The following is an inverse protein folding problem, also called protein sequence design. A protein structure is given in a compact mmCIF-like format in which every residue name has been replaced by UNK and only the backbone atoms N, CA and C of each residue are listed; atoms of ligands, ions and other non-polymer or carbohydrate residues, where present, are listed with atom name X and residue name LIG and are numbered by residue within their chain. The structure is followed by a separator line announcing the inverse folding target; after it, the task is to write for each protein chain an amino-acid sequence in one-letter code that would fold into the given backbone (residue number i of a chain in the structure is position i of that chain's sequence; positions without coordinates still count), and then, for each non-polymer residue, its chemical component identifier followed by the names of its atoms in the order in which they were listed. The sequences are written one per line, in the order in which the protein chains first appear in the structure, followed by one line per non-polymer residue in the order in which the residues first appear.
data_IF_584880212255
#
_entry.id   IF_584880212255
#
_cell.length_a   1.000
_cell.length_b   1.000
_cell.length_c   1.000
_cell.angle_alpha   90.00
_cell.angle_beta   90.00
_cell.angle_gamma   90.00
#
_symmetry.space_group_name_H-M   'P 1'
#
loop_
_entity.id
_entity.type
_entity.pdbx_description
1 polymer ?
#
# COMPACT_ATOMS: atom_id res chain seq x y z
N UNK A 1 4.86 23.40 -9.58
CA UNK A 1 5.68 22.85 -8.46
C UNK A 1 6.33 21.35 -8.98
N UNK A 2 7.84 21.39 -8.56
CA UNK A 2 8.13 20.22 -8.87
C UNK A 2 8.01 18.73 -7.80
N UNK A 3 7.60 17.93 -7.90
CA UNK A 3 7.38 16.62 -7.20
C UNK A 3 8.73 15.54 -7.23
N UNK A 4 9.08 15.46 -6.60
CA UNK A 4 9.71 13.66 -6.52
C UNK A 4 9.29 12.53 -6.04
N UNK A 5 8.67 11.57 -6.89
CA UNK A 5 8.17 10.24 -6.12
C UNK A 5 9.15 9.46 -6.18
N UNK A 6 9.37 8.26 -4.73
CA UNK A 6 10.43 7.51 -4.94
C UNK A 6 9.59 6.07 -4.74
N UNK A 7 10.11 5.48 -5.53
CA UNK A 7 9.22 3.87 -5.93
C UNK A 7 7.69 4.28 -6.88
N UNK A 8 8.10 5.26 -7.74
CA UNK A 8 7.07 5.51 -8.50
C UNK A 8 6.71 4.55 -9.79
N UNK A 9 7.40 3.80 -10.06
CA UNK A 9 7.15 2.59 -10.75
C UNK A 9 6.25 1.50 -10.07
N UNK A 10 5.53 1.76 -8.36
CA UNK A 10 4.75 0.84 -7.86
C UNK A 10 3.84 0.98 -8.04
N UNK A 11 2.34 0.35 -7.58
CA UNK A 11 1.07 0.25 -7.56
C UNK A 11 0.61 1.83 -6.91
N UNK A 12 1.21 1.86 -6.09
CA UNK A 12 1.15 3.75 -5.08
C UNK A 12 1.01 4.88 -5.94
N UNK A 13 2.66 4.46 -6.72
CA UNK A 13 4.02 5.41 -7.08
C UNK A 13 3.24 5.86 -8.76
N UNK A 14 2.36 5.07 -9.38
CA UNK A 14 1.84 5.08 -10.76
C UNK A 14 0.44 5.82 -10.43
N UNK A 15 -0.63 5.93 -9.45
CA UNK A 15 -1.63 5.86 -9.21
C UNK A 15 -1.48 7.73 -8.86
N UNK A 16 -0.40 8.33 -7.95
CA UNK A 16 0.21 9.31 -7.09
C UNK A 16 0.41 9.84 -8.74
N UNK A 17 1.07 9.54 -9.56
CA UNK A 17 1.76 10.37 -10.64
C UNK A 17 0.54 10.18 -11.23
N UNK A 18 -0.05 9.79 -11.47
CA UNK A 18 -1.45 10.40 -12.64
C UNK A 18 -2.26 11.28 -11.80
N UNK A 19 -2.60 10.91 -10.70
CA UNK A 19 -3.14 12.22 -9.59
C UNK A 19 -2.25 13.40 -9.38
N UNK A 20 -0.95 13.35 -9.24
CA UNK A 20 -0.75 14.76 -9.37
C UNK A 20 -0.30 15.70 -10.69
N UNK A 21 -0.16 15.02 -11.74
CA UNK A 21 -0.76 15.44 -13.38
C UNK A 21 -1.83 16.24 -13.26
N UNK A 22 -3.29 15.23 -12.54
CA UNK A 22 -4.50 15.51 -12.90
C UNK A 22 -4.51 17.35 -11.70
N UNK A 23 -4.19 17.16 -10.96
CA UNK A 23 -3.78 18.53 -9.88
C UNK A 23 -2.78 19.58 -10.05
N UNK A 24 -2.33 19.57 -11.76
CA UNK A 24 -1.62 20.45 -12.44
C UNK A 24 0.08 20.49 -11.89
N UNK A 25 0.54 19.79 -11.26
CA UNK A 25 1.66 19.47 -10.86
C UNK A 25 3.11 19.71 -12.53
N UNK A 26 3.43 20.81 -12.35
CA UNK A 26 4.56 20.53 -13.63
C UNK A 26 5.53 20.01 -14.04
N UNK A 27 6.30 19.31 -12.96
CA UNK A 27 7.40 18.28 -13.61
C UNK A 27 7.08 17.38 -12.56
N UNK A 28 6.92 16.13 -12.61
CA UNK A 28 6.90 14.84 -11.68
C UNK A 28 8.46 14.01 -12.21
N UNK A 29 9.06 13.89 -10.97
CA UNK A 29 10.30 13.30 -10.96
C UNK A 29 10.40 11.96 -10.48
N UNK A 30 10.52 10.48 -11.28
CA UNK A 30 10.10 9.54 -10.58
C UNK A 30 12.11 8.93 -10.21
N UNK A 31 12.13 8.26 -9.11
CA UNK A 31 13.56 7.27 -8.56
C UNK A 31 12.36 5.95 -8.34
N UNK A 32 13.36 4.63 -9.09
CA UNK A 32 12.94 3.42 -8.90
C UNK A 32 13.84 2.43 -9.38
N UNK A 33 13.83 1.52 -8.84
CA UNK A 33 14.82 0.44 -9.29
C UNK A 33 14.57 -0.64 -10.28
N UNK A 34 12.98 -0.95 -10.58
CA UNK A 34 11.96 -1.28 -11.32
C UNK A 34 12.24 -0.17 -12.59
N UNK A 35 12.15 -0.50 -14.01
CA UNK A 35 11.86 0.42 -14.85
C UNK A 35 10.45 0.62 -15.10
N UNK A 36 10.17 1.83 -15.36
CA UNK A 36 9.20 2.61 -15.98
C UNK A 36 8.00 2.05 -16.79
N UNK A 37 7.78 1.14 -17.09
CA UNK A 37 6.91 0.62 -17.92
C UNK A 37 5.27 0.87 -18.04
N UNK A 38 4.84 2.40 -17.90
CA UNK A 38 4.10 2.90 -18.25
C UNK A 38 3.86 4.02 -19.43
N UNK A 39 2.71 4.05 -19.70
CA UNK A 39 2.65 5.12 -21.47
C UNK A 39 3.21 6.41 -20.98
N UNK A 40 3.06 6.79 -19.62
CA UNK A 40 3.65 8.27 -19.23
C UNK A 40 5.39 8.46 -19.28
N UNK A 41 5.41 7.29 -19.69
CA UNK A 41 7.29 7.17 -19.39
C UNK A 41 7.95 8.34 -20.39
N UNK A 42 7.05 8.84 -21.59
CA UNK A 42 7.50 9.63 -22.79
C UNK A 42 7.23 11.32 -22.92
N UNK A 43 6.05 10.97 -21.56
CA UNK A 43 5.68 12.64 -21.57
C UNK A 43 6.83 13.66 -20.98
N UNK A 44 6.89 14.69 -21.09
CA UNK A 44 7.55 15.71 -20.93
C UNK A 44 7.51 16.18 -20.00
N UNK A 45 6.49 16.17 -19.11
CA UNK A 45 6.40 16.60 -17.59
C UNK A 45 7.04 15.53 -16.37
N UNK A 46 7.28 14.14 -17.27
CA UNK A 46 8.01 13.34 -16.35
C UNK A 46 9.31 12.97 -16.90
N UNK A 47 10.07 13.04 -15.69
CA UNK A 47 11.43 12.53 -15.56
C UNK A 47 11.80 11.61 -15.06
N UNK A 48 11.84 10.22 -15.51
CA UNK A 48 12.36 8.47 -14.92
C UNK A 48 13.89 8.73 -14.66
N UNK A 49 14.26 8.26 -13.58
CA UNK A 49 15.58 8.25 -13.27
C UNK A 49 15.33 6.26 -12.92
N UNK A 50 16.31 5.46 -13.29
CA UNK A 50 16.30 4.28 -13.01
C UNK A 50 17.45 4.29 -11.64
N UNK A 51 17.48 4.08 -10.19
CA UNK A 51 18.35 3.88 -9.43
C UNK A 51 17.70 3.70 -7.68
N UNK A 52 18.80 3.77 -7.29
CA UNK A 52 18.34 3.33 -5.91
C UNK A 52 17.99 4.13 -4.79
N UNK A 53 17.05 4.05 -4.25
CA UNK A 53 17.40 4.84 -2.54
C UNK A 53 18.51 5.08 -1.71
N UNK A 54 18.84 3.68 -1.61
CA UNK A 54 20.39 3.03 -0.88
C UNK A 54 21.15 3.79 -1.24
N UNK A 55 21.26 4.17 -2.63
CA UNK A 55 22.19 5.51 -3.23
C UNK A 55 22.03 6.56 -2.96
N UNK A 56 23.01 7.58 -2.34
CA UNK A 56 23.09 9.17 -1.78
C UNK A 56 22.65 9.34 -3.25
N UNK A 57 24.05 8.80 -4.39
CA UNK A 57 24.10 9.76 -5.52
C UNK A 57 23.12 10.12 -6.48
N UNK A 58 21.95 9.05 -6.45
CA UNK A 58 20.60 8.65 -7.00
C UNK A 58 19.57 9.59 -6.40
N UNK A 59 19.34 9.57 -5.05
CA UNK A 59 18.58 10.36 -4.70
C UNK A 59 18.93 11.89 -4.91
N UNK A 60 20.07 12.25 -4.59
CA UNK A 60 20.58 13.75 -4.53
C UNK A 60 20.59 14.21 -6.12
N UNK A 61 20.80 13.68 -7.39
CA UNK A 61 20.52 14.01 -8.54
C UNK A 61 18.39 13.89 -8.46
N UNK A 62 18.16 13.05 -8.02
CA UNK A 62 16.78 12.94 -8.15
C UNK A 62 15.92 14.55 -7.40
N UNK A 63 16.52 14.44 -6.31
CA UNK A 63 15.70 15.29 -5.35
C UNK A 63 16.48 17.31 -5.61
N UNK A 64 17.50 17.07 -6.52
CA UNK A 64 18.22 18.38 -6.82
C UNK A 64 17.31 19.20 -7.78
N UNK A 65 16.56 20.72 -6.74
CA UNK A 65 15.49 21.71 -7.75
C UNK A 65 14.01 20.98 -7.71
N UNK A 66 13.53 19.94 -6.54
CA UNK A 66 11.89 19.73 -6.54
C UNK A 66 11.76 20.38 -5.17
N UNK A 67 11.13 20.59 -5.72
CA UNK A 67 9.70 21.47 -4.13
C UNK A 67 9.47 20.55 -2.81
N UNK A 68 9.25 19.16 -3.20
CA UNK A 68 8.57 18.30 -2.50
C UNK A 68 9.22 17.01 -2.72
N UNK A 69 8.93 16.21 -1.87
CA UNK A 69 9.67 14.93 -2.10
C UNK A 69 8.26 13.78 -1.78
N UNK A 70 7.35 13.18 -2.33
CA UNK A 70 6.67 11.58 -1.82
C UNK A 70 7.67 10.71 -1.61
N UNK A 71 8.33 9.85 -0.47
CA UNK A 71 8.58 8.54 -0.51
C UNK A 71 7.71 7.44 -0.24
N UNK A 72 7.50 6.85 -1.51
CA UNK A 72 6.73 5.57 -1.45
C UNK A 72 8.12 4.51 -1.60
N UNK A 73 8.68 4.48 -1.94
CA UNK A 73 9.94 3.45 -2.11
C UNK A 73 9.83 2.37 -0.79
N UNK A 74 9.60 1.29 -1.01
CA UNK A 74 9.26 0.61 0.16
C UNK A 74 10.02 -1.19 -0.38
N UNK A 75 10.57 -1.83 0.72
CA UNK A 75 11.04 -3.44 0.28
C UNK A 75 9.83 -3.74 0.70
N UNK A 76 8.92 -4.80 0.11
CA UNK A 76 8.14 -5.68 0.34
C UNK A 76 8.05 -6.42 1.50
N UNK A 77 7.50 -7.38 2.10
CA UNK A 77 7.63 -8.02 3.29
C UNK A 77 7.82 -9.38 3.15
N UNK A 78 7.87 -9.48 1.29
CA UNK A 78 8.65 -10.64 0.81
C UNK A 78 9.95 -10.67 0.25
N UNK A 79 10.66 -9.52 0.76
CA UNK A 79 12.52 -9.53 0.24
C UNK A 79 12.99 -9.98 1.73
N UNK A 80 14.14 -10.20 1.15
CA UNK A 80 15.25 -10.17 2.69
C UNK A 80 14.97 -9.30 3.45
N UNK A 81 15.14 -9.85 5.11
CA UNK A 81 15.31 -8.56 6.06
C UNK A 81 16.33 -7.66 6.03
N UNK A 82 17.29 -8.10 5.25
CA UNK A 82 18.52 -7.15 4.83
C UNK A 82 17.86 -5.86 3.81
N UNK A 83 17.55 -6.45 3.14
CA UNK A 83 16.68 -5.71 1.49
C UNK A 83 15.71 -4.42 2.37
N UNK A 84 14.54 -4.94 2.75
CA UNK A 84 13.80 -4.40 3.98
C UNK A 84 14.82 -3.60 5.13
N UNK A 85 15.51 -3.93 5.56
CA UNK A 85 16.37 -2.70 6.82
C UNK A 85 17.11 -1.87 5.86
N UNK A 86 17.77 -2.18 4.91
CA UNK A 86 18.32 -1.02 4.27
C UNK A 86 18.04 -0.29 3.33
N UNK A 87 16.58 -0.61 2.55
CA UNK A 87 15.94 0.68 1.97
C UNK A 87 14.46 1.21 2.97
N UNK A 88 14.17 0.45 3.87
CA UNK A 88 13.32 1.53 4.79
C UNK A 88 14.09 2.23 5.68
N UNK A 89 15.47 1.87 5.98
CA UNK A 89 15.96 2.65 7.11
C UNK A 89 17.32 3.62 6.16
N UNK A 90 18.10 3.05 5.52
CA UNK A 90 18.82 3.81 4.56
C UNK A 90 18.19 4.88 3.72
N UNK A 91 17.52 4.18 3.12
CA UNK A 91 16.97 4.70 2.01
C UNK A 91 16.39 5.97 2.57
N UNK A 92 15.49 5.75 3.65
CA UNK A 92 14.79 6.94 4.11
C UNK A 92 15.49 7.92 4.82
N UNK A 93 16.07 7.94 5.67
CA UNK A 93 17.65 8.80 5.49
C UNK A 93 18.12 9.51 4.37
N UNK A 94 18.90 8.70 3.62
CA UNK A 94 19.27 9.09 2.33
C UNK A 94 18.22 10.29 1.70
N UNK A 95 17.11 10.16 1.49
CA UNK A 95 15.81 10.85 1.24
C UNK A 95 15.59 12.05 2.12
N UNK A 96 16.01 12.33 3.49
CA UNK A 96 15.66 13.10 4.64
C UNK A 96 16.78 13.84 4.24
N UNK A 97 17.71 13.89 3.98
CA UNK A 97 19.10 14.13 4.25
C UNK A 97 19.80 15.11 2.69
N UNK A 98 19.19 14.57 1.87
CA UNK A 98 19.26 14.98 0.38
C UNK A 98 18.29 16.43 0.18
N UNK A 99 16.71 15.70 0.96
CA UNK A 99 15.87 17.02 0.57
C UNK A 99 15.98 18.18 1.87
N UNK A 100 17.30 17.99 2.91
CA UNK A 100 17.36 19.38 3.63
C UNK A 100 18.43 19.90 2.77
N UNK A 101 19.39 18.87 2.07
CA UNK A 101 20.60 19.41 1.46
C UNK A 101 20.67 20.74 0.65
N UNK A 102 18.91 20.13 -0.11
CA UNK A 102 18.31 21.10 -1.81
C UNK A 102 17.82 21.74 -0.78
N UNK A 103 17.16 22.04 0.19
CA UNK A 103 16.16 22.93 1.04
C UNK A 103 14.83 22.64 0.29
N UNK A 104 14.41 21.81 0.27
CA UNK A 104 13.19 21.58 -0.09
C UNK A 104 12.18 21.77 0.84
N UNK A 105 10.99 21.52 0.00
CA UNK A 105 9.77 22.58 1.19
C UNK A 105 9.31 21.64 2.54
N UNK A 106 8.87 20.09 1.94
CA UNK A 106 8.45 19.45 2.54
C UNK A 106 9.46 17.76 2.09
N UNK A 107 8.83 17.03 3.34
CA UNK A 107 8.61 15.62 2.36
C UNK A 107 7.48 14.67 3.01
N UNK A 108 6.62 13.67 2.20
CA UNK A 108 5.67 13.00 2.63
C UNK A 108 6.25 11.61 2.74
N UNK A 109 5.96 10.80 3.97
CA UNK A 109 6.61 9.55 4.14
C UNK A 109 5.60 8.41 4.12
N UNK A 110 5.72 7.93 3.32
CA UNK A 110 4.69 6.51 3.68
C UNK A 110 5.28 5.53 4.25
N UNK A 111 4.60 5.16 5.28
CA UNK A 111 4.91 4.68 6.19
C UNK A 111 3.56 3.31 6.36
N UNK A 112 3.61 2.88 7.44
CA UNK A 112 2.30 1.57 7.06
C UNK A 112 1.23 1.39 8.64
N UNK A 113 0.74 0.96 8.78
CA UNK A 113 -0.22 0.74 9.55
C UNK A 113 0.14 -0.62 10.24
N UNK A 114 1.28 -1.66 9.73
CA UNK A 114 2.03 -2.34 10.29
C UNK A 114 3.22 -2.05 11.81
N UNK A 115 2.94 -0.92 11.82
CA UNK A 115 4.28 -0.49 12.80
C UNK A 115 3.20 -0.82 14.24
N UNK A 116 1.95 -1.06 14.02
CA UNK A 116 1.16 -1.23 15.24
C UNK A 116 1.44 -2.78 15.51
N UNK A 117 1.55 -3.61 14.61
CA UNK A 117 1.78 -5.06 15.09
C UNK A 117 -0.02 -5.22 14.99
N UNK A 118 -0.14 -6.48 15.74
CA UNK A 118 -1.63 -6.95 16.06
C UNK A 118 -2.39 -6.45 17.21
N UNK A 119 -2.56 -5.09 16.97
CA UNK A 119 -3.57 -4.78 18.40
C UNK A 119 -4.86 -5.48 18.70
N UNK A 120 -4.91 -5.59 19.77
CA UNK A 120 -5.94 -5.89 20.55
C UNK A 120 -7.43 -5.25 20.55
N UNK A 121 -7.34 -4.44 20.57
CA UNK A 121 -8.26 -2.47 21.00
C UNK A 121 -8.62 -2.34 19.39
N UNK A 122 -9.34 -1.38 19.09
CA UNK A 122 -10.31 -1.25 18.00
C UNK A 122 -10.74 -0.18 18.30
N UNK A 123 -10.70 1.40 17.36
CA UNK A 123 -10.53 1.61 16.92
C UNK A 123 -8.86 2.20 17.06
N UNK A 124 -7.41 2.03 16.49
CA UNK A 124 -6.33 1.88 16.86
C UNK A 124 -6.03 3.81 16.55
N UNK A 125 -5.58 4.19 17.50
CA UNK A 125 -5.12 6.00 17.06
C UNK A 125 -3.52 6.16 16.58
N UNK A 126 -3.47 7.01 16.56
CA UNK A 126 -1.87 7.62 16.59
C UNK A 126 -0.87 7.30 17.74
N UNK A 127 -1.55 7.65 18.46
CA UNK A 127 -0.70 7.65 19.87
C UNK A 127 -0.70 5.93 20.35
N UNK A 128 -1.42 5.06 19.80
CA UNK A 128 -1.08 4.18 19.96
C UNK A 128 0.23 3.33 19.98
N UNK A 129 1.12 2.18 21.15
CA UNK A 129 1.78 1.26 20.93
C UNK A 129 2.41 1.29 19.69
N UNK A 130 3.73 1.70 19.11
CA UNK A 130 4.07 0.89 18.01
C UNK A 130 4.85 -0.42 18.44
N UNK A 131 4.49 -1.58 17.71
CA UNK A 131 5.02 -2.66 18.45
C UNK A 131 5.72 -3.59 16.93
N UNK A 132 5.22 -3.03 15.99
CA UNK A 132 5.54 -3.42 15.04
C UNK A 132 5.26 -4.79 14.73
N UNK A 133 5.15 -5.93 13.12
CA UNK A 133 5.00 -6.97 12.94
C UNK A 133 6.41 -7.63 12.13
N UNK A 134 6.67 -8.65 12.23
CA UNK A 134 8.05 -8.98 11.63
C UNK A 134 8.81 -7.57 10.80
N UNK A 135 10.18 -8.33 10.21
CA UNK A 135 11.42 -7.21 9.47
C UNK A 135 10.65 -5.81 9.26
N UNK A 136 9.37 -6.05 8.23
CA UNK A 136 8.76 -5.14 8.12
C UNK A 136 8.46 -3.49 8.77
N UNK A 137 7.34 -4.74 9.82
CA UNK A 137 6.85 -3.67 10.78
C UNK A 137 8.31 -2.61 11.48
N UNK A 138 9.11 -3.49 11.85
CA UNK A 138 9.92 -2.82 13.04
C UNK A 138 11.02 -1.58 11.87
N UNK A 139 10.52 -2.09 10.69
CA UNK A 139 11.93 -1.53 9.75
C UNK A 139 11.26 0.25 9.29
N UNK A 140 9.39 -0.28 9.48
CA UNK A 140 9.08 1.24 9.11
C UNK A 140 8.69 1.88 10.72
N UNK A 141 8.87 1.09 11.66
CA UNK A 141 9.43 2.10 13.01
C UNK A 141 10.24 2.91 13.52
N UNK A 142 11.73 2.23 12.52
CA UNK A 142 12.92 2.90 12.50
C UNK A 142 12.62 4.20 11.28
N UNK A 143 12.24 3.84 10.41
CA UNK A 143 11.96 5.00 9.46
C UNK A 143 11.25 5.89 9.59
N UNK A 144 10.15 5.85 10.66
CA UNK A 144 9.57 6.83 10.90
C UNK A 144 10.24 7.77 12.39
N UNK A 145 11.00 7.13 13.11
CA UNK A 145 12.04 7.26 14.23
C UNK A 145 12.79 8.29 13.41
N UNK A 146 13.51 8.18 12.11
CA UNK A 146 14.26 8.87 11.31
C UNK A 146 13.23 10.38 10.80
N UNK A 147 12.14 10.15 10.55
CA UNK A 147 11.72 11.32 10.06
C UNK A 147 11.36 12.22 11.11
N UNK A 148 10.61 11.31 13.01
CA UNK A 148 10.57 12.21 13.97
C UNK A 148 11.94 12.95 14.44
N UNK A 149 13.16 12.38 14.02
CA UNK A 149 13.86 12.98 14.33
C UNK A 149 14.03 14.14 13.57
N UNK A 150 14.12 14.45 11.95
CA UNK A 150 13.78 15.74 11.44
C UNK A 150 12.97 16.65 11.20
N UNK A 151 11.73 16.31 11.89
CA UNK A 151 11.01 17.13 12.38
C UNK A 151 11.49 17.85 13.57
N UNK A 152 11.62 17.16 14.71
CA UNK A 152 12.28 17.73 15.79
C UNK A 152 13.45 19.00 15.33
N UNK A 153 14.29 18.63 14.50
CA UNK A 153 15.31 19.76 13.66
C UNK A 153 14.43 20.73 12.87
N UNK A 154 13.21 21.01 12.85
CA UNK A 154 12.63 21.98 12.40
C UNK A 154 12.16 21.41 9.97
N UNK A 155 12.77 20.58 10.00
CA UNK A 155 12.45 19.92 8.97
C UNK A 155 10.79 19.16 8.86
N UNK A 156 10.09 19.35 7.71
CA UNK A 156 8.63 19.14 7.97
C UNK A 156 8.31 18.00 7.17
N UNK A 157 8.25 16.63 7.80
CA UNK A 157 7.58 15.68 7.18
C UNK A 157 6.30 15.27 7.49
N UNK A 158 5.44 14.82 6.94
CA UNK A 158 4.55 14.16 6.86
C UNK A 158 4.20 12.79 6.88
N UNK A 159 3.90 11.93 8.27
CA UNK A 159 4.13 10.53 8.33
C UNK A 159 2.58 10.02 7.98
N UNK A 160 2.12 9.18 6.83
CA UNK A 160 1.41 8.80 6.42
C UNK A 160 1.44 7.22 6.86
N UNK A 161 0.40 6.83 7.24
CA UNK A 161 0.34 5.11 7.84
C UNK A 161 -0.95 4.93 7.12
N UNK A 162 -1.09 4.08 5.83
CA UNK A 162 -2.20 3.59 5.52
C UNK A 162 -2.57 2.22 6.23
N UNK A 163 -3.80 1.92 5.76
CA UNK A 163 -4.20 0.58 6.09
C UNK A 163 -4.05 0.02 4.48
N UNK A 164 -4.42 -1.34 4.54
CA UNK A 164 -4.15 -2.27 3.21
C UNK A 164 -5.09 -1.29 1.93
N UNK A 165 -4.36 -0.64 0.83
CA UNK A 165 -4.80 0.53 -0.22
C UNK A 165 -5.00 -0.64 -1.18
N UNK A 166 -6.06 -0.49 -2.18
CA UNK A 166 -6.67 -1.55 -3.32
C UNK A 166 -7.23 -0.21 -4.22
N UNK A 167 -7.29 -0.62 -5.56
CA UNK A 167 -7.39 0.55 -6.83
C UNK A 167 -7.24 0.12 -8.15
N UNK A 168 -7.07 0.55 -8.93
CA UNK A 168 -6.81 0.42 -10.62
C UNK A 168 -5.03 0.47 -10.32
N UNK A 169 -4.43 -1.39 -10.67
CA UNK A 169 -2.99 -1.16 -11.26
C UNK A 169 -2.82 -2.63 -9.75
N UNK A 170 -3.67 -2.47 -8.88
CA UNK A 170 -3.62 -3.62 -7.52
C UNK A 170 -3.91 -4.63 -8.30
N UNK A 171 -2.77 -5.46 -8.08
CA UNK A 171 -2.97 -7.09 -8.76
C UNK A 171 -2.57 -8.25 -7.28
N UNK A 172 -1.28 -8.43 -7.35
CA UNK A 172 -0.74 -9.66 -6.26
C UNK A 172 -2.01 -10.45 -5.90
N UNK A 173 -1.98 -10.35 -4.45
CA UNK A 173 -3.27 -11.63 -3.55
C UNK A 173 -4.69 -11.35 -4.17
N UNK A 174 -4.65 -9.71 -4.57
CA UNK A 174 -6.50 -9.16 -4.98
C UNK A 174 -6.68 -10.14 -6.22
N UNK A 175 -5.70 -10.22 -7.22
CA UNK A 175 -5.83 -10.81 -8.37
C UNK A 175 -6.24 -12.44 -8.62
N UNK A 176 -5.71 -13.00 -6.96
CA UNK A 176 -6.62 -14.39 -7.22
C UNK A 176 -7.90 -14.33 -6.77
N UNK A 177 -8.47 -13.79 -6.04
CA UNK A 177 -9.98 -13.21 -5.38
C UNK A 177 -10.49 -13.27 -6.63
N UNK A 178 -9.91 -12.40 -7.48
CA UNK A 178 -10.77 -11.68 -8.49
C UNK A 178 -10.78 -12.63 -9.55
N UNK A 179 -10.02 -13.15 -10.36
CA UNK A 179 -9.95 -14.28 -11.12
C UNK A 179 -10.80 -15.31 -10.63
N UNK A 180 -11.12 -15.68 -9.32
CA UNK A 180 -12.18 -17.04 -8.53
C UNK A 180 -13.57 -16.32 -9.15
N UNK A 181 -13.90 -15.33 -8.78
CA UNK A 181 -14.89 -14.13 -9.11
C UNK A 181 -14.83 -14.02 -10.62
N UNK A 182 -14.09 -13.86 -10.98
CA UNK A 182 -14.75 -14.25 -12.97
C UNK A 182 -15.13 -14.99 -13.27
N UNK A 183 -14.31 -16.52 -12.47
CA UNK A 183 -14.53 -17.43 -13.84
C UNK A 183 -15.60 -18.39 -12.80
N UNK A 184 -16.79 -18.12 -11.87
CA UNK A 184 -17.65 -18.12 -11.11
C UNK A 184 -17.78 -19.06 -10.45
N UNK A 185 -16.81 -18.95 -9.13
CA UNK A 185 -16.22 -19.20 -8.20
C UNK A 185 -16.44 -18.52 -7.03
N UNK A 186 -17.19 -19.07 -5.93
CA UNK A 186 -17.10 -18.77 -4.87
C UNK A 186 -15.49 -18.62 -4.21
N UNK A 187 -15.16 -18.09 -2.59
CA UNK A 187 -14.08 -17.80 -2.07
C UNK A 187 -13.87 -18.53 -0.91
N UNK A 188 -13.15 -19.09 -0.38
CA UNK A 188 -12.67 -19.27 1.02
C UNK A 188 -12.19 -18.49 1.49
N UNK A 189 -12.73 -17.91 3.39
CA UNK A 189 -11.90 -17.31 3.91
C UNK A 189 -11.88 -17.67 5.19
N UNK A 190 -10.54 -17.54 5.95
CA UNK A 190 -9.80 -17.37 6.96
C UNK A 190 -10.57 -17.08 7.91
N UNK A 191 -10.99 -18.21 9.17
CA UNK A 191 -12.19 -17.83 9.80
C UNK A 191 -14.17 -17.90 9.90
N UNK A 192 -14.43 -16.92 10.27
CA UNK A 192 -15.94 -16.69 9.71
C UNK A 192 -16.20 -15.89 9.25
N UNK A 193 -15.28 -14.93 8.88
CA UNK A 193 -15.07 -13.59 8.09
C UNK A 193 -15.99 -12.65 8.76
N UNK A 194 -16.62 -12.51 10.22
CA UNK A 194 -17.28 -11.88 10.47
C UNK A 194 -16.55 -10.78 11.70
N UNK A 195 -15.42 -10.95 11.11
CA UNK A 195 -14.20 -9.79 11.37
C UNK A 195 -14.05 -8.59 10.97
N UNK A 196 -13.96 -7.00 11.78
CA UNK A 196 -13.88 -5.78 10.65
C UNK A 196 -12.67 -5.83 10.17
N UNK A 197 -12.26 -5.27 9.17
CA UNK A 197 -10.95 -5.31 8.38
C UNK A 197 -11.10 -4.14 7.41
N UNK A 198 -10.28 -3.17 7.79
CA UNK A 198 -10.25 -1.68 6.89
C UNK A 198 -9.34 -2.11 5.87
N UNK A 199 -10.22 -1.42 4.77
CA UNK A 199 -9.65 -1.20 3.80
C UNK A 199 -9.40 -0.01 3.26
N UNK A 200 -8.59 0.84 2.58
CA UNK A 200 -9.15 1.85 1.62
C UNK A 200 -8.55 1.95 -0.14
N UNK A 201 -9.50 2.72 -0.79
CA UNK A 201 -8.93 2.87 -2.28
C UNK A 201 -8.15 4.34 -2.26
N UNK A 202 -6.56 3.71 -3.23
CA UNK A 202 -5.61 4.31 -3.58
C UNK A 202 -5.72 5.64 -3.93
N UNK A 203 -6.95 6.02 -4.82
CA UNK A 203 -7.47 7.77 -5.19
C UNK A 203 -7.67 8.27 -3.67
N UNK A 204 -8.77 7.57 -2.03
CA UNK A 204 -8.25 8.54 -1.24
C UNK A 204 -7.37 8.67 -0.89
N UNK A 205 -6.05 7.73 -0.80
CA UNK A 205 -4.82 7.79 -0.35
C UNK A 205 -3.87 8.99 -1.08
N UNK A 206 -4.43 9.04 -2.33
CA UNK A 206 -3.84 9.85 -3.54
C UNK A 206 -3.76 11.55 -2.84
N UNK A 207 -5.59 11.42 -2.58
CA UNK A 207 -5.68 13.14 -2.04
C UNK A 207 -5.12 12.65 -0.68
N UNK A 208 -4.91 12.54 0.09
CA UNK A 208 -4.27 12.29 1.62
C UNK A 208 -3.20 12.71 1.37
N UNK A 209 -2.19 12.81 0.50
CA UNK A 209 -0.59 12.87 -0.13
C UNK A 209 -0.93 13.84 -0.02
N UNK A 210 -1.87 14.35 -1.44
CA UNK A 210 -2.05 15.48 -1.53
C UNK A 210 -2.33 16.78 -0.83
N UNK A 211 -3.19 16.52 0.31
CA UNK A 211 -3.68 17.95 1.43
C UNK A 211 -2.05 17.24 2.26
N UNK A 212 -1.44 16.34 2.56
CA UNK A 212 0.00 16.49 3.69
C UNK A 212 1.00 17.56 2.29
N UNK A 213 1.00 17.42 1.11
CA UNK A 213 1.84 18.13 0.53
C UNK A 213 1.44 19.76 0.52
N UNK A 214 0.44 20.24 0.64
CA UNK A 214 -0.31 21.61 0.24
C UNK A 214 -0.58 21.80 1.47
N UNK A 215 -1.04 21.36 2.56
CA UNK A 215 -1.43 22.07 3.33
C UNK A 215 -0.10 22.62 4.63
N UNK A 216 -0.71 23.69 5.45
CA UNK A 216 0.39 24.34 6.29
C UNK A 216 1.43 23.48 7.14
N UNK A 217 2.69 23.84 6.74
CA UNK A 217 3.41 22.54 7.23
C UNK A 217 3.74 22.29 9.01
N UNK A 218 3.46 23.12 9.53
CA UNK A 218 3.07 23.26 11.30
C UNK A 218 2.19 21.79 11.40
N UNK A 219 1.31 21.64 10.78
CA UNK A 219 -0.46 21.04 10.67
C UNK A 219 -0.18 19.50 10.20
N UNK A 220 1.02 19.48 9.13
CA UNK A 220 1.46 18.47 8.53
C UNK A 220 2.77 17.64 9.09
N UNK A 221 3.79 18.54 9.92
CA UNK A 221 4.44 17.90 10.90
C UNK A 221 4.24 16.53 11.32
N UNK A 222 3.36 15.80 11.19
CA UNK A 222 3.17 14.51 12.16
C UNK A 222 2.70 12.87 11.45
N UNK A 223 2.41 12.40 12.41
CA UNK A 223 2.23 11.16 11.35
C UNK A 223 0.18 11.01 11.72
N UNK A 224 -0.54 10.65 10.75
CA UNK A 224 -1.11 10.33 10.52
C UNK A 224 -2.47 8.98 10.08
N UNK A 225 -3.10 8.07 10.57
CA UNK A 225 -3.69 6.65 10.15
C UNK A 225 -4.54 7.61 8.48
N UNK A 226 -4.72 6.88 7.82
CA UNK A 226 -5.75 6.54 6.30
C UNK A 226 -6.03 5.75 6.43
N UNK A 227 -7.58 5.30 6.19
CA UNK A 227 -7.98 4.52 5.88
C UNK A 227 -9.68 4.79 5.50
N UNK A 228 -10.37 3.48 4.45
CA UNK A 228 -11.52 3.87 4.51
C UNK A 228 -12.77 4.21 5.52
N UNK A 229 -13.34 5.28 5.29
CA UNK A 229 -14.73 5.40 6.72
C UNK A 229 -15.57 4.50 7.07
N UNK A 230 -16.01 4.09 6.01
CA UNK A 230 -16.95 2.90 5.42
C UNK A 230 -16.66 1.64 5.07
N UNK A 231 -16.88 0.88 6.57
CA UNK A 231 -16.19 -0.41 6.03
C UNK A 231 -17.50 -1.67 6.49
N UNK A 232 -17.37 -2.98 6.59
CA UNK A 232 -18.92 -3.42 7.17
C UNK A 232 -17.51 -4.75 8.02
N UNK A 233 -18.25 -6.24 7.85
CA UNK A 233 -17.20 -7.19 7.99
C UNK A 233 -16.33 -7.54 6.51
N UNK A 234 -15.48 -8.30 6.80
CA UNK A 234 -14.45 -8.86 5.89
C UNK A 234 -15.36 -9.61 4.70
N UNK A 235 -16.16 -10.65 5.25
CA UNK A 235 -17.50 -11.27 4.53
C UNK A 235 -18.12 -10.31 3.47
N UNK A 236 -18.71 -9.65 4.26
CA UNK A 236 -19.87 -8.47 3.57
C UNK A 236 -19.15 -7.76 2.70
N UNK A 237 -17.52 -7.78 2.82
CA UNK A 237 -17.02 -6.27 2.24
C UNK A 237 -16.62 -7.16 0.54
N UNK A 238 -16.23 -8.39 1.06
CA UNK A 238 -15.74 -9.06 -0.41
C UNK A 238 -16.73 -9.82 -0.71
N UNK A 239 -18.05 -10.32 -0.10
CA UNK A 239 -18.81 -10.44 -0.80
C UNK A 239 -19.74 -9.72 -2.29
N UNK A 240 -19.12 -8.30 -2.03
CA UNK A 240 -19.91 -7.30 -2.98
C UNK A 240 -19.30 -7.87 -4.19
N UNK A 241 -18.03 -8.57 -4.16
CA UNK A 241 -17.49 -8.33 -5.83
C UNK A 241 -17.85 -9.70 -6.35
N UNK A 242 -18.08 -10.62 -5.28
CA UNK A 242 -18.84 -12.19 -6.11
C UNK A 242 -20.49 -11.60 -6.73
N UNK A 243 -20.80 -11.05 -5.50
CA UNK A 243 -22.57 -9.94 -6.51
C UNK A 243 -22.07 -9.50 -7.75
N UNK A 244 -21.18 -8.37 -7.56
CA UNK A 244 -20.88 -7.71 -9.04
C UNK A 244 -20.38 -9.04 -9.65
N UNK A 245 -19.48 -10.03 -9.59
CA UNK A 245 -19.40 -11.28 -10.69
C UNK A 245 -20.64 -11.50 -10.86
N UNK A 246 -21.60 -11.92 -10.37
CA UNK A 246 -23.02 -11.84 -11.53
C UNK A 246 -23.67 -13.52 -11.39
N UNK A 247 -22.49 -14.63 -10.61
CA UNK A 247 -22.75 -15.70 -10.58
C UNK A 247 -23.04 -16.80 -9.65
N UNK A 248 -24.15 -15.70 -8.69
CA UNK A 248 -24.41 -16.46 -7.56
C UNK A 248 -23.95 -16.89 -6.84
N UNK A 249 -22.28 -16.87 -6.00
CA UNK A 249 -21.66 -17.24 -5.77
C UNK A 249 -21.35 -16.42 -4.38
N UNK A 250 -20.55 -16.92 -3.36
CA UNK A 250 -20.18 -16.85 -1.91
C UNK A 250 -19.18 -17.33 -1.25
N UNK A 251 -18.84 -16.44 -0.36
CA UNK A 251 -17.49 -16.17 0.37
C UNK A 251 -17.73 -16.86 1.39
N UNK A 252 -17.24 -18.19 1.72
CA UNK A 252 -17.17 -19.35 2.56
C UNK A 252 -16.34 -19.16 4.13
N UNK A 253 -17.09 -18.61 4.77
CA UNK A 253 -15.40 -19.06 6.35
C UNK A 253 -15.66 -20.23 6.62
N UNK A 254 -14.18 -20.72 6.51
CA UNK A 254 -13.58 -21.66 6.75
C UNK A 254 -13.20 -21.92 8.29
N UNK A 255 -12.59 -22.58 9.04
CA UNK A 255 -12.58 -23.33 10.18
C UNK A 255 -10.85 -22.74 10.37
N UNK A 256 -10.62 -21.00 11.44
CA UNK A 256 -9.30 -20.70 10.91
C UNK A 256 -8.26 -21.32 11.44
N UNK A 257 -7.92 -22.44 12.74
CA UNK A 257 -6.75 -23.14 12.59
C UNK A 257 -6.98 -23.94 11.43
N UNK A 258 -7.78 -24.61 10.76
CA UNK A 258 -7.57 -25.64 9.72
C UNK A 258 -6.94 -24.84 9.06
N UNK A 259 -7.20 -23.76 8.24
CA UNK A 259 -6.73 -23.44 7.19
C UNK A 259 -5.83 -22.51 7.19
N UNK A 260 -5.49 -22.12 8.51
CA UNK A 260 -4.00 -21.87 8.99
C UNK A 260 -2.89 -22.61 9.23
N UNK A 261 -3.15 -23.82 9.20
CA UNK A 261 -2.61 -25.11 9.75
C UNK A 261 -1.67 -25.82 8.19
N UNK A 262 -2.95 -25.81 7.36
CA UNK A 262 -2.62 -25.96 5.62
C UNK A 262 -1.67 -24.62 5.14
N UNK A 263 -2.31 -23.52 5.36
CA UNK A 263 -1.65 -22.23 4.88
C UNK A 263 0.07 -22.76 5.18
N UNK A 264 0.22 -22.76 6.37
CA UNK A 264 1.96 -22.88 6.89
C UNK A 264 2.58 -24.19 6.41
N UNK A 265 1.76 -25.52 5.96
CA UNK A 265 2.43 -26.55 5.26
C UNK A 265 2.79 -26.18 3.84
N UNK A 266 2.12 -25.65 3.41
CA UNK A 266 2.49 -24.92 1.75
C UNK A 266 2.96 -23.81 1.76
N UNK A 267 3.27 -23.40 2.60
CA UNK A 267 4.60 -21.88 2.21
C UNK A 267 5.68 -22.30 2.99
N UNK A 268 5.78 -23.90 3.91
CA UNK A 268 7.20 -24.40 4.08
C UNK A 268 7.82 -25.36 2.31
N UNK A 269 6.59 -25.38 1.42
CA UNK A 269 6.86 -26.30 0.58
C UNK A 269 6.80 -25.46 -0.69
N UNK A 270 6.85 -24.44 -0.24
CA UNK A 270 7.20 -23.04 -1.62
C UNK A 270 5.44 -23.43 -2.22
N UNK A 271 4.35 -23.91 -2.12
CA UNK A 271 3.21 -23.89 -2.81
C UNK A 271 1.98 -23.15 -2.67
N UNK A 272 2.40 -22.48 -1.89
CA UNK A 272 1.47 -21.40 -1.48
C UNK A 272 2.07 -19.31 -1.36
N UNK A 273 1.72 -18.96 -2.39
CA UNK A 273 2.06 -17.42 -2.40
C UNK A 273 1.89 -16.69 -1.18
N UNK A 274 0.97 -17.36 -0.30
CA UNK A 274 0.67 -16.67 0.93
C UNK A 274 1.86 -16.72 2.40
N UNK A 275 1.96 -15.58 2.90
CA UNK A 275 2.70 -15.40 3.55
C UNK A 275 1.94 -15.13 4.85
N UNK A 276 2.76 -15.46 5.94
CA UNK A 276 2.49 -15.72 7.24
C UNK A 276 1.67 -14.62 8.33
N UNK A 277 1.78 -13.21 7.61
CA UNK A 277 0.99 -11.96 8.05
C UNK A 277 0.00 -12.20 7.41
N UNK A 278 -0.46 -12.26 6.08
CA UNK A 278 -1.54 -12.43 5.83
C UNK A 278 -2.57 -13.46 6.29
N UNK A 279 -2.08 -14.91 6.08
CA UNK A 279 -3.28 -15.45 7.05
C UNK A 279 -3.20 -15.49 8.17
N UNK A 280 -2.01 -15.06 8.95
CA UNK A 280 -2.28 -15.06 10.35
C UNK A 280 -3.60 -14.31 11.10
N UNK A 281 -3.20 -12.77 10.37
CA UNK A 281 -4.35 -11.25 10.50
C UNK A 281 -5.11 -11.82 9.83
N UNK A 282 -5.71 -12.23 9.09
CA UNK A 282 -6.57 -12.07 7.92
C UNK A 282 -8.66 -12.50 8.91
N UNK A 283 -8.36 -13.19 9.81
CA UNK A 283 -9.21 -12.88 10.87
C UNK A 283 -9.49 -12.15 12.49
N UNK A 284 -8.94 -11.69 12.28
CA UNK A 284 -8.96 -10.31 13.32
C UNK A 284 -9.37 -9.60 13.03
N UNK A 285 -9.54 -8.51 14.00
CA UNK A 285 -10.28 -6.88 13.20
C UNK A 285 -9.27 -6.40 13.12
N UNK A 286 -9.24 -5.48 12.51
CA UNK A 286 -7.79 -4.63 12.31
C UNK A 286 -8.42 -3.23 11.30
N UNK A 287 -8.73 -2.46 12.20
CA UNK A 287 -8.94 -1.02 11.77
C UNK A 287 -8.44 0.18 12.31
N UNK A 288 -8.26 1.31 11.86
CA UNK A 288 -7.54 2.62 12.65
C UNK A 288 -8.60 3.72 12.84
N UNK A 289 -8.52 4.58 13.72
CA UNK A 289 -9.13 5.69 13.37
C UNK A 289 -8.67 6.43 12.49
N UNK A 290 -9.61 7.41 11.85
CA UNK A 290 -9.05 8.44 10.62
C UNK A 290 -9.11 9.89 11.28
N UNK A 291 -10.02 10.33 11.85
CA UNK A 291 -10.12 11.49 13.03
C UNK A 291 -9.15 12.59 12.77
N UNK A 292 -7.96 12.32 13.17
CA UNK A 292 -6.83 13.27 13.16
C UNK A 292 -6.84 13.51 11.28
N UNK A 293 -6.89 12.34 10.58
CA UNK A 293 -6.82 12.88 9.54
C UNK A 293 -7.68 13.83 8.50
N UNK A 294 -8.67 13.66 9.33
CA UNK A 294 -10.16 14.26 9.08
C UNK A 294 -10.48 15.47 9.53
N UNK A 295 -9.58 16.02 10.58
CA UNK A 295 -9.49 17.45 11.24
C UNK A 295 -8.40 18.08 10.47
N UNK A 296 -7.53 17.63 10.04
CA UNK A 296 -6.30 18.43 10.52
C UNK A 296 -5.71 18.09 9.07
N UNK A 297 -6.17 17.09 7.72
CA UNK A 297 -5.84 17.13 6.86
C UNK A 297 -6.93 17.29 5.86
N UNK A 298 -7.97 17.88 6.50
CA UNK A 298 -9.39 17.47 5.99
C UNK A 298 -10.01 16.04 4.36
N UNK A 299 -9.52 15.32 5.49
CA UNK A 299 -9.11 13.60 5.12
C UNK A 299 -10.78 13.55 4.49
N UNK A 300 -11.49 13.37 3.69
CA UNK A 300 -12.75 13.16 3.54
C UNK A 300 -12.72 11.37 2.50
N UNK A 301 -12.67 10.17 3.13
CA UNK A 301 -12.67 9.14 1.74
C UNK A 301 -13.72 8.80 1.55
N UNK A 302 -13.44 8.73 0.11
CA UNK A 302 -14.81 8.46 -0.80
C UNK A 302 -15.39 7.43 -1.20
N UNK A 303 -14.47 6.43 -0.46
CA UNK A 303 -15.05 5.10 -0.93
C UNK A 303 -14.76 4.06 -0.08
N UNK A 304 -15.72 3.38 0.23
CA UNK A 304 -16.50 2.41 1.49
C UNK A 304 -15.07 1.29 1.08
N UNK A 305 -14.81 0.29 2.00
CA UNK A 305 -14.22 -1.18 1.31
C UNK A 305 -15.08 -1.74 0.25
N UNK A 306 -16.27 -1.76 0.25
CA UNK A 306 -17.29 -2.41 -0.62
C UNK A 306 -16.81 -1.72 -1.91
N UNK A 307 -16.61 -0.34 -2.37
CA UNK A 307 -16.55 0.36 -2.91
C UNK A 307 -15.49 0.18 -4.16
N UNK A 308 -14.52 0.09 -2.86
CA UNK A 308 -12.67 0.01 -3.08
C UNK A 308 -12.72 -1.48 -4.26
N UNK A 309 -13.12 -2.74 -3.45
CA UNK A 309 -13.59 -4.05 -4.02
C UNK A 309 -13.97 -4.19 -5.03
N UNK A 310 -14.67 -3.67 -5.16
CA UNK A 310 -15.95 -3.35 -6.87
C UNK A 310 -15.25 -2.50 -7.70
N UNK A 311 -14.47 -1.30 -7.94
CA UNK A 311 -13.83 -0.57 -8.30
C UNK A 311 -12.77 -1.26 -9.14
N UNK A 312 -11.92 -1.75 -7.94
CA UNK A 312 -10.89 -2.64 -8.58
C UNK A 312 -10.83 -4.18 -9.44
N UNK A 313 -11.51 -4.70 -9.03
CA UNK A 313 -12.10 -6.29 -9.47
C UNK A 313 -12.58 -5.58 -10.90
N UNK A 314 -13.43 -4.47 -11.29
CA UNK A 314 -13.88 -3.84 -12.55
C UNK A 314 -12.85 -3.56 -13.50
N UNK A 315 -11.64 -2.89 -12.84
CA UNK A 315 -10.49 -2.93 -13.62
C UNK A 315 -9.74 -3.54 -13.65
N UNK A 316 -9.34 -4.68 -13.00
CA UNK A 316 -9.01 -6.27 -13.28
C UNK A 316 -9.32 -6.96 -14.57
N UNK A 317 -10.96 -6.93 -14.29
CA UNK A 317 -11.29 -7.88 -15.72
C UNK A 317 -11.63 -6.42 -16.96
N UNK A 318 -11.19 -5.37 -16.92
CA UNK A 318 -10.85 -4.60 -17.97
C UNK A 318 -9.85 -4.57 -18.73
N UNK A 319 -9.03 -5.17 -17.71
CA UNK A 319 -7.31 -4.96 -18.48
C UNK A 319 -6.60 -6.88 -18.28
N UNK A 320 -7.94 -7.64 -17.83
CA UNK A 320 -6.76 -9.35 -18.09
C UNK A 320 -6.49 -9.50 -19.41
N UNK A 321 -6.23 -8.96 -20.14
CA UNK A 321 -5.43 -9.37 -21.38
C UNK A 321 -3.67 -9.01 -21.58
N UNK A 322 -3.92 -7.81 -20.87
CA UNK A 322 -2.98 -7.80 -20.10
C UNK A 322 -1.81 -8.15 -19.36
N UNK A 323 -2.64 -8.96 -17.91
CA UNK A 323 -1.99 -9.62 -17.78
C UNK A 323 -1.26 -11.08 -17.99
N UNK A 324 -2.09 -11.64 -18.78
CA UNK A 324 -2.09 -13.11 -19.75
C UNK A 324 -0.47 -13.66 -19.20
N UNK A 325 -0.17 -14.73 -18.78
CA UNK A 325 0.92 -14.90 -19.34
C UNK A 325 2.25 -14.41 -17.92
N UNK A 326 1.83 -13.00 -17.01
CA UNK A 326 2.46 -12.69 -16.74
C UNK A 326 2.78 -13.67 -14.94
N UNK A 327 3.15 -13.48 -14.05
CA UNK A 327 3.10 -13.78 -12.79
C UNK A 327 4.54 -13.40 -11.74
N UNK A 328 4.23 -12.96 -10.69
CA UNK A 328 5.67 -12.55 -9.95
C UNK A 328 4.63 -12.77 -8.51
N UNK A 329 6.10 -11.79 -8.01
CA UNK A 329 5.56 -11.31 -6.38
C UNK A 329 5.24 -9.84 -5.82
N UNK A 330 5.18 -9.59 -6.92
CA UNK A 330 5.20 -7.09 -6.46
C UNK A 330 3.35 -7.22 -6.74
N UNK A 331 3.34 -6.13 -6.51
CA UNK A 331 1.25 -5.64 -6.37
C UNK A 331 1.21 -5.53 -7.48
N UNK A 332 2.01 -5.26 -8.85
CA UNK A 332 1.67 -5.03 -10.25
C UNK A 332 1.73 -6.50 -10.96
N UNK A 333 1.64 -7.59 -10.40
CA UNK A 333 1.73 -8.62 -11.01
C UNK A 333 0.58 -10.11 -10.44
N UNK A 334 -0.18 -10.62 -11.09
CA UNK A 334 -1.11 -11.59 -10.34
C UNK A 334 0.70 -12.22 -9.67
N UNK A 335 0.01 -13.06 -8.66
CA UNK A 335 1.01 -13.86 -7.91
C UNK A 335 0.42 -15.59 -8.24
N UNK A 336 1.45 -16.66 -8.48
CA UNK A 336 1.06 -17.81 -8.83
C UNK A 336 -0.10 -18.39 -7.69
N UNK A 337 -0.81 -19.09 -8.51
CA UNK A 337 -1.97 -19.37 -8.08
C UNK A 337 -1.84 -20.78 -6.82
N UNK A 338 -0.50 -21.58 -7.64
CA UNK A 338 0.27 -22.98 -7.09
C UNK A 338 -0.80 -23.87 -6.59
N UNK A 339 -0.68 -24.60 -5.89
CA UNK A 339 -1.98 -25.58 -5.33
C UNK A 339 -3.44 -24.86 -5.24
N UNK A 340 -3.35 -23.60 -4.60
CA UNK A 340 -4.32 -23.22 -4.84
C UNK A 340 -5.88 -22.75 -5.77
N UNK A 341 -4.84 -22.96 -6.68
CA UNK A 341 -5.49 -23.56 -8.29
C UNK A 341 -6.57 -24.64 -8.29
N UNK A 342 -6.33 -25.98 -7.41
CA UNK A 342 -6.91 -26.90 -7.36
C UNK A 342 -7.67 -26.43 -6.37
N UNK A 343 -7.79 -26.00 -5.19
CA UNK A 343 -8.74 -25.67 -4.17
C UNK A 343 -10.02 -24.87 -4.94
N UNK A 344 -9.93 -24.31 -6.02
CA UNK A 344 -11.02 -23.31 -6.69
C UNK A 344 -12.03 -23.88 -7.50
N UNK A 345 -12.13 -25.21 -7.74
CA UNK A 345 -13.24 -26.13 -7.88
C UNK A 345 -13.97 -26.75 -6.67
N UNK A 346 -13.56 -26.32 -5.02
CA UNK A 346 -14.44 -26.70 -3.97
C UNK A 346 -15.23 -25.79 -3.47
N UNK A 347 -15.23 -24.65 -4.75
CA UNK A 347 -16.19 -23.50 -4.25
C UNK A 347 -16.35 -22.65 -5.61
#
# INVERSE_FOLDING_TARGET
MKVLVTGGSGFLGINLIRFLRAQGVDEIRVLDIADFDYPEKDEPWLKFTKGDVRDVADVEKCVAGCDVVVHCAAALPLYSEKDIFTTEIDGCQNVIDAARKFNLDRMVQISSTAVYGVPKKHPIYETDPLVGVGPYGHAKIEAENRCRAAIKEGFPIAIIRPKSFIGPERLGVFALFYDWAYTGHGFPMIGSGNNRYQLMDVDDLDHAIWNAMTYPKDVVATEFNIGAKEFTTMKEDYQAVLDKAGHGKKIKGMPAGLLVFILRILEKLHLSPLYPWVYETAYTDSFVSIEKAEKLLDFKPRYSNKQALVRNYEWYVAHLDEFKGKSGVSHRVPWKQGLLACAKWFF
#
